data_IF_224959660517
#
_entry.id   IF_224959660517
#
_cell.length_a   1.000
_cell.length_b   1.000
_cell.length_c   1.000
_cell.angle_alpha   90.00
_cell.angle_beta   90.00
_cell.angle_gamma   90.00
#
_symmetry.space_group_name_H-M   'P 1'
#
loop_
_entity.id
_entity.type
_entity.pdbx_description
1 polymer ?
#
# COMPACT_ATOMS: atom_id res chain seq x y z
N UNK A 1 15.12 8.89 12.96
CA UNK A 1 14.78 10.03 12.56
C UNK A 1 15.98 11.16 12.15
N UNK A 2 15.64 11.49 10.85
CA UNK A 2 16.89 12.63 9.82
C UNK A 2 16.53 13.91 10.79
N UNK A 3 17.35 14.98 11.55
CA UNK A 3 17.02 16.23 11.57
C UNK A 3 17.19 16.65 10.05
N UNK A 4 15.78 17.40 10.04
CA UNK A 4 15.85 18.62 8.92
C UNK A 4 16.43 19.89 9.63
N UNK A 5 17.69 19.74 9.32
CA UNK A 5 18.52 21.41 9.33
C UNK A 5 17.76 21.84 8.17
N UNK A 6 16.92 22.56 8.31
CA UNK A 6 16.52 23.61 7.47
C UNK A 6 17.42 24.88 7.11
N UNK A 7 18.00 24.68 5.80
CA UNK A 7 19.19 25.60 5.42
C UNK A 7 18.55 27.20 5.43
N UNK A 8 19.49 27.81 5.95
CA UNK A 8 19.40 29.35 5.81
C UNK A 8 19.21 29.88 4.10
N UNK A 9 18.28 31.15 3.93
CA UNK A 9 17.80 31.40 2.47
C UNK A 9 18.95 31.63 1.77
N UNK A 10 20.47 32.73 3.05
CA UNK A 10 21.70 32.66 2.60
C UNK A 10 22.52 31.41 1.65
N UNK A 11 22.38 30.11 2.32
CA UNK A 11 23.20 29.47 1.71
C UNK A 11 22.85 29.42 0.87
N UNK A 12 21.56 28.76 0.27
CA UNK A 12 20.56 28.71 -0.69
C UNK A 12 21.08 29.47 -2.08
N UNK A 13 21.31 30.45 -1.73
CA UNK A 13 21.60 31.81 -2.73
C UNK A 13 23.08 31.42 -3.00
N UNK A 14 24.02 31.00 -2.05
CA UNK A 14 24.86 30.84 -2.23
C UNK A 14 25.92 29.52 -3.30
N UNK A 15 24.70 28.65 -2.85
CA UNK A 15 24.56 27.37 -3.39
C UNK A 15 24.18 27.47 -5.05
N UNK A 16 23.27 28.31 -5.21
CA UNK A 16 22.43 28.90 -6.56
C UNK A 16 24.14 29.58 -7.29
N UNK A 17 24.91 30.55 -6.83
CA UNK A 17 25.64 31.04 -7.21
C UNK A 17 26.68 30.36 -8.23
N UNK A 18 27.07 29.64 -7.63
CA UNK A 18 28.13 28.15 -7.75
C UNK A 18 27.40 27.42 -8.96
N UNK A 19 26.41 27.62 -9.00
CA UNK A 19 26.08 26.74 -10.43
C UNK A 19 25.56 27.59 -11.31
N UNK A 20 26.11 28.83 -10.89
CA UNK A 20 26.17 29.78 -12.89
C UNK A 20 24.62 30.04 -13.26
N UNK A 21 23.58 29.57 -12.21
CA UNK A 21 22.05 29.90 -12.44
C UNK A 21 22.01 31.54 -11.93
N UNK A 22 21.46 32.64 -13.09
CA UNK A 22 21.31 33.97 -13.02
C UNK A 22 19.99 34.04 -11.94
N UNK A 23 20.18 35.08 -11.06
CA UNK A 23 19.43 35.40 -10.40
C UNK A 23 17.80 35.86 -11.07
N UNK A 24 16.77 35.04 -10.43
CA UNK A 24 15.50 35.14 -11.06
C UNK A 24 14.91 37.12 -10.95
N UNK A 25 14.67 37.56 -11.82
CA UNK A 25 14.00 39.09 -11.94
C UNK A 25 13.48 39.78 -10.94
N UNK A 26 13.92 40.79 -10.54
CA UNK A 26 12.91 40.98 -9.45
C UNK A 26 11.85 41.14 -8.95
N UNK A 27 10.78 40.55 -8.90
CA UNK A 27 9.54 40.75 -8.95
C UNK A 27 8.76 41.86 -7.92
N UNK A 28 8.75 42.73 -8.29
CA UNK A 28 7.81 43.75 -7.54
C UNK A 28 6.82 42.97 -6.36
N UNK A 29 7.35 44.17 -5.35
CA UNK A 29 7.17 44.08 -3.76
C UNK A 29 5.65 44.05 -3.75
N UNK A 30 4.81 42.58 -3.36
CA UNK A 30 3.32 42.89 -3.08
C UNK A 30 3.50 43.13 -1.37
N UNK A 31 2.82 44.43 -1.15
CA UNK A 31 2.37 45.01 -0.13
C UNK A 31 1.65 43.42 0.63
N UNK A 32 2.18 43.44 1.73
CA UNK A 32 1.35 43.20 2.90
C UNK A 32 0.09 42.75 3.38
N UNK A 33 -0.49 41.85 2.61
CA UNK A 33 -1.95 41.58 3.03
C UNK A 33 -2.67 41.42 4.52
N UNK A 34 -3.39 42.25 4.61
CA UNK A 34 -4.24 42.44 6.06
C UNK A 34 -4.37 41.13 6.49
N UNK A 35 -4.48 41.09 7.89
CA UNK A 35 -4.94 40.65 9.08
C UNK A 35 -6.43 40.00 8.61
N UNK A 36 -7.10 38.68 8.88
CA UNK A 36 -8.79 38.40 8.68
C UNK A 36 -8.77 38.74 10.42
N UNK A 37 -10.20 39.79 10.64
CA UNK A 37 -10.41 40.11 11.82
C UNK A 37 -11.23 38.76 12.15
N UNK A 38 -11.05 38.19 13.29
CA UNK A 38 -12.21 37.40 13.99
C UNK A 38 -13.43 37.87 14.05
N UNK A 39 -14.66 37.49 13.63
CA UNK A 39 -15.89 37.47 14.35
C UNK A 39 -15.93 36.98 15.89
N UNK A 40 -16.50 37.70 17.08
CA UNK A 40 -17.09 37.11 18.48
C UNK A 40 -17.63 36.15 18.25
N UNK A 41 -17.48 34.78 19.14
CA UNK A 41 -17.71 33.54 19.57
C UNK A 41 -18.54 34.19 20.55
N UNK A 42 -19.87 33.87 20.91
CA UNK A 42 -21.09 33.56 21.97
C UNK A 42 -20.41 32.75 22.92
N UNK A 43 -20.69 33.37 24.56
CA UNK A 43 -20.77 32.39 25.56
C UNK A 43 -22.27 31.79 25.17
N UNK A 44 -22.35 30.25 26.13
CA UNK A 44 -23.25 29.79 26.71
C UNK A 44 -22.48 29.37 28.25
N UNK A 45 -23.42 29.51 29.29
CA UNK A 45 -22.84 29.78 30.63
C UNK A 45 -22.99 28.38 31.08
N UNK A 46 -22.33 27.91 31.96
CA UNK A 46 -22.55 27.05 33.45
C UNK A 46 -23.40 26.22 33.44
N UNK A 47 -23.55 24.44 33.42
CA UNK A 47 -23.02 23.74 34.72
C UNK A 47 -24.32 22.91 35.15
N UNK A 48 -24.37 21.91 35.81
CA UNK A 48 -23.17 21.04 36.21
C UNK A 48 -23.34 19.27 36.75
N UNK A 49 -22.66 18.94 37.16
CA UNK A 49 -22.80 17.54 38.26
C UNK A 49 -23.18 16.18 37.51
N UNK A 50 -21.84 15.03 37.88
CA UNK A 50 -22.39 14.16 38.09
C UNK A 50 -21.67 12.66 37.94
N UNK A 51 -21.18 12.09 38.78
CA UNK A 51 -20.72 10.57 38.87
C UNK A 51 -18.94 10.65 38.32
N UNK A 52 -18.35 10.06 39.60
CA UNK A 52 -17.26 9.06 39.71
C UNK A 52 -16.95 8.72 38.75
N UNK A 53 -15.33 8.82 38.83
CA UNK A 53 -14.52 7.73 40.17
C UNK A 53 -14.21 5.97 39.73
N UNK A 54 -13.45 6.24 38.77
CA UNK A 54 -12.32 4.65 38.30
C UNK A 54 -11.02 4.99 37.90
N UNK A 55 -10.03 5.14 38.76
CA UNK A 55 -8.75 4.97 38.82
C UNK A 55 -8.30 3.70 38.13
N UNK A 56 -7.78 3.82 36.98
CA UNK A 56 -7.48 2.53 36.63
C UNK A 56 -5.88 3.14 36.69
N UNK A 57 -4.57 2.49 37.17
CA UNK A 57 -3.20 3.08 37.06
C UNK A 57 -2.59 2.14 35.75
N UNK A 58 -2.07 3.32 34.82
CA UNK A 58 -1.33 2.26 33.78
C UNK A 58 0.02 1.77 34.59
N UNK A 59 -0.29 0.59 34.55
CA UNK A 59 1.24 -0.34 34.53
C UNK A 59 1.21 -0.44 32.99
N UNK A 60 2.89 0.35 33.31
CA UNK A 60 3.93 -0.03 32.06
C UNK A 60 4.60 -1.07 32.16
N UNK A 61 3.91 -1.90 31.15
CA UNK A 61 4.88 -2.90 31.03
C UNK A 61 5.95 -2.39 29.95
N UNK A 62 7.13 -2.41 30.28
CA UNK A 62 7.97 -2.35 29.89
C UNK A 62 8.29 -3.61 29.37
N UNK A 63 8.43 -3.73 28.03
CA UNK A 63 8.46 -4.85 27.17
C UNK A 63 9.96 -4.39 26.31
N UNK A 64 10.34 -4.81 27.63
CA UNK A 64 12.33 -5.18 27.45
C UNK A 64 12.61 -6.47 26.02
N UNK A 65 12.36 -5.96 24.66
CA UNK A 65 12.93 -6.96 23.68
C UNK A 65 14.24 -6.31 23.78
N UNK A 66 14.33 -7.65 24.20
CA UNK A 66 16.10 -7.79 24.04
C UNK A 66 16.01 -8.43 22.18
N UNK A 67 16.79 -6.91 21.63
CA UNK A 67 17.48 -6.97 20.36
C UNK A 67 18.62 -7.44 20.30
N UNK A 68 18.56 -8.99 20.75
CA UNK A 68 19.50 -9.65 20.15
C UNK A 68 20.71 -8.84 18.71
N UNK A 69 21.95 -8.93 18.53
CA UNK A 69 22.55 -7.88 17.75
C UNK A 69 22.01 -8.53 16.30
N UNK A 70 21.68 -8.15 15.43
CA UNK A 70 21.42 -8.74 13.77
C UNK A 70 22.77 -8.86 13.48
N UNK A 71 22.95 -10.23 12.92
CA UNK A 71 24.29 -9.97 12.55
C UNK A 71 24.24 -9.65 10.96
N UNK A 72 25.41 -8.84 10.29
CA UNK A 72 26.11 -7.59 9.12
C UNK A 72 25.06 -8.68 8.04
N UNK A 73 24.17 -8.27 7.44
CA UNK A 73 23.84 -8.82 6.21
C UNK A 73 24.78 -8.72 5.21
N UNK A 74 26.46 -8.67 5.81
CA UNK A 74 27.19 -8.63 4.18
C UNK A 74 27.54 -10.00 4.12
N UNK A 75 27.28 -10.98 4.68
CA UNK A 75 28.30 -12.34 4.91
C UNK A 75 27.41 -13.43 4.63
N UNK A 76 26.45 -13.66 4.64
CA UNK A 76 25.06 -14.38 4.67
C UNK A 76 24.86 -14.74 2.76
N UNK A 77 25.49 -13.69 2.01
CA UNK A 77 24.87 -13.93 0.77
C UNK A 77 26.07 -14.68 -0.69
N UNK A 78 27.46 -14.78 0.19
CA UNK A 78 28.54 -15.35 -0.86
C UNK A 78 27.94 -17.01 -0.41
N UNK A 79 27.51 -17.29 0.24
CA UNK A 79 27.57 -19.32 0.56
C UNK A 79 26.67 -19.96 -0.69
N UNK A 80 25.42 -19.09 -0.83
CA UNK A 80 24.49 -19.75 -1.80
C UNK A 80 24.73 -19.61 -3.27
N UNK A 81 25.72 -19.69 -3.98
CA UNK A 81 26.23 -19.72 -5.16
C UNK A 81 25.53 -21.90 -5.18
N UNK A 82 24.21 -21.88 -5.00
CA UNK A 82 24.26 -23.30 -5.43
C UNK A 82 24.40 -23.66 -6.52
N UNK A 83 24.74 -24.89 -6.48
CA UNK A 83 25.13 -25.96 -7.61
C UNK A 83 24.10 -26.12 -8.28
N UNK A 84 23.52 -25.43 -9.43
CA UNK A 84 22.78 -26.13 -10.16
C UNK A 84 23.09 -27.19 -11.41
N UNK A 85 24.05 -27.59 -11.60
CA UNK A 85 24.81 -28.38 -12.84
C UNK A 85 24.61 -29.81 -12.67
N UNK A 86 23.52 -30.90 -11.86
CA UNK A 86 23.39 -32.37 -11.88
C UNK A 86 21.93 -32.43 -11.28
N UNK A 87 21.34 -32.42 -12.05
CA UNK A 87 19.76 -32.79 -12.02
C UNK A 87 19.80 -33.72 -12.97
N UNK A 88 19.38 -34.95 -13.70
CA UNK A 88 19.26 -36.00 -14.47
C UNK A 88 17.62 -35.66 -14.88
N UNK A 89 17.60 -35.45 -16.54
CA UNK A 89 16.91 -34.93 -17.52
C UNK A 89 15.64 -36.35 -17.13
N UNK A 90 14.51 -35.98 -17.08
CA UNK A 90 13.40 -36.97 -17.14
C UNK A 90 13.04 -36.37 -19.01
N UNK A 91 12.35 -37.48 -19.27
CA UNK A 91 12.40 -37.58 -21.07
C UNK A 91 10.75 -36.96 -20.95
N UNK A 92 11.06 -35.33 -21.78
CA UNK A 92 10.06 -34.76 -22.12
C UNK A 92 8.74 -35.01 -22.36
N UNK A 93 7.16 -34.85 -22.43
CA UNK A 93 6.32 -34.83 -23.18
C UNK A 93 6.58 -33.99 -24.47
N UNK A 94 5.96 -34.45 -25.68
CA UNK A 94 6.33 -33.75 -26.96
C UNK A 94 5.45 -32.60 -26.88
N UNK A 95 5.98 -31.45 -27.21
CA UNK A 95 5.71 -29.98 -27.45
C UNK A 95 4.90 -29.71 -28.75
N UNK A 96 4.27 -29.03 -28.89
CA UNK A 96 3.70 -28.40 -30.11
C UNK A 96 4.65 -27.58 -29.99
N UNK A 97 5.29 -27.34 -31.70
CA UNK A 97 6.16 -26.53 -32.41
C UNK A 97 5.88 -24.90 -31.70
N UNK A 98 6.86 -25.09 -30.93
CA UNK A 98 7.32 -23.63 -30.26
C UNK A 98 8.08 -22.69 -31.80
N UNK A 99 7.59 -21.45 -31.56
CA UNK A 99 8.56 -20.49 -32.18
C UNK A 99 9.54 -20.29 -31.85
N UNK A 100 11.44 -20.93 -32.45
CA UNK A 100 12.32 -20.67 -31.65
C UNK A 100 12.37 -19.30 -31.74
N UNK A 101 12.37 -18.97 -30.42
CA UNK A 101 12.81 -17.37 -30.01
C UNK A 101 14.44 -17.49 -29.92
N UNK A 102 15.53 -17.83 -30.90
CA UNK A 102 16.72 -17.58 -31.15
C UNK A 102 17.05 -16.89 -29.80
N UNK A 103 17.80 -16.82 -28.83
CA UNK A 103 19.02 -15.63 -28.03
C UNK A 103 19.49 -14.92 -29.40
N UNK A 104 19.49 -13.45 -28.98
CA UNK A 104 20.35 -12.82 -30.03
C UNK A 104 22.02 -13.50 -29.68
N UNK A 105 22.58 -14.06 -31.11
CA UNK A 105 24.21 -14.46 -31.23
C UNK A 105 24.79 -13.88 -30.89
N UNK A 106 24.48 -12.16 -31.20
CA UNK A 106 25.69 -11.39 -31.05
C UNK A 106 25.73 -10.91 -29.49
N UNK A 107 26.65 -10.47 -29.00
CA UNK A 107 26.74 -10.20 -27.48
C UNK A 107 27.02 -9.01 -27.80
N UNK A 108 26.39 -7.60 -27.37
CA UNK A 108 26.82 -6.32 -27.65
C UNK A 108 28.24 -5.80 -26.97
N UNK A 109 29.03 -4.97 -27.69
CA UNK A 109 30.44 -4.79 -27.56
C UNK A 109 29.98 -3.99 -26.04
N UNK A 110 31.32 -3.38 -25.13
CA UNK A 110 30.78 -2.76 -24.05
C UNK A 110 30.59 -1.19 -24.22
N UNK A 111 31.23 -0.49 -25.46
CA UNK A 111 30.65 0.24 -25.97
C UNK A 111 29.57 0.58 -26.27
N UNK A 112 28.62 -0.34 -26.99
CA UNK A 112 27.30 0.21 -27.41
C UNK A 112 26.61 -0.50 -26.15
N UNK A 113 26.96 -0.81 -25.19
CA UNK A 113 25.91 -0.90 -23.86
C UNK A 113 25.98 0.51 -23.45
N UNK A 114 27.01 0.88 -23.33
CA UNK A 114 27.15 2.66 -23.24
C UNK A 114 26.09 3.30 -23.81
N UNK A 115 26.47 3.13 -25.30
CA UNK A 115 25.51 3.95 -26.33
C UNK A 115 24.27 3.87 -25.77
N UNK A 116 23.53 2.34 -25.47
CA UNK A 116 22.37 1.69 -25.67
C UNK A 116 21.56 2.48 -24.13
N UNK A 117 22.33 2.33 -22.56
CA UNK A 117 22.07 3.34 -21.50
C UNK A 117 21.78 4.83 -21.96
N UNK A 118 22.75 4.89 -22.56
CA UNK A 118 23.12 6.98 -23.27
C UNK A 118 21.40 7.42 -23.78
N UNK A 119 21.10 6.44 -24.79
CA UNK A 119 20.20 6.47 -25.29
C UNK A 119 18.75 6.44 -24.29
N UNK A 120 18.88 4.90 -23.93
CA UNK A 120 17.59 5.22 -22.42
C UNK A 120 17.40 6.09 -21.69
N UNK A 121 18.64 6.56 -21.45
CA UNK A 121 18.89 7.73 -20.26
C UNK A 121 18.09 8.89 -20.81
N UNK A 122 18.07 9.19 -22.28
CA UNK A 122 18.17 10.61 -23.13
C UNK A 122 16.06 9.98 -23.14
N UNK A 123 15.62 8.66 -23.71
CA UNK A 123 14.46 8.75 -23.89
C UNK A 123 13.77 8.98 -22.53
N UNK A 124 14.35 8.59 -21.71
CA UNK A 124 13.65 8.65 -20.27
C UNK A 124 13.67 10.22 -19.72
N UNK A 125 14.34 11.35 -20.63
CA UNK A 125 13.93 12.73 -19.64
C UNK A 125 13.17 13.00 -20.78
N UNK A 126 13.45 13.13 -21.67
CA UNK A 126 12.39 13.41 -23.05
C UNK A 126 10.59 12.42 -22.23
N UNK A 127 10.84 11.78 -22.12
CA UNK A 127 9.10 11.29 -21.89
C UNK A 127 9.16 11.24 -20.29
N UNK A 128 8.87 12.21 -19.60
CA UNK A 128 9.28 12.13 -18.02
C UNK A 128 7.84 11.35 -17.17
N UNK A 129 6.59 10.63 -18.47
CA UNK A 129 5.83 10.40 -18.35
C UNK A 129 6.21 9.03 -18.42
N UNK A 130 7.26 8.04 -18.99
CA UNK A 130 7.58 6.84 -19.15
C UNK A 130 8.36 6.21 -18.05
N UNK A 131 7.95 6.55 -16.76
CA UNK A 131 8.68 6.17 -15.73
C UNK A 131 8.40 4.52 -15.38
N UNK A 132 8.91 3.75 -15.12
CA UNK A 132 8.48 2.59 -15.21
C UNK A 132 7.53 2.21 -14.20
N UNK A 133 7.80 2.58 -13.00
CA UNK A 133 6.91 3.27 -11.85
C UNK A 133 6.14 3.95 -11.30
N UNK A 134 5.51 4.86 -13.10
CA UNK A 134 4.62 5.18 -12.65
C UNK A 134 3.80 4.41 -13.33
N UNK A 135 4.02 3.41 -14.14
CA UNK A 135 3.40 2.63 -15.07
C UNK A 135 2.89 1.31 -14.43
N UNK A 136 3.54 1.04 -13.15
CA UNK A 136 3.50 0.60 -11.84
C UNK A 136 1.96 0.78 -10.73
N UNK A 137 2.56 2.20 -10.49
CA UNK A 137 1.91 3.10 -9.81
C UNK A 137 0.01 3.17 -10.26
N UNK A 138 -0.18 3.03 -11.70
CA UNK A 138 -1.27 3.62 -11.86
C UNK A 138 -1.87 1.97 -12.26
N UNK A 139 -1.41 1.05 -12.01
CA UNK A 139 -1.95 0.02 -12.02
C UNK A 139 -2.17 -1.17 -10.95
N UNK A 140 -1.54 -0.43 -9.34
CA UNK A 140 -1.85 -0.24 -8.31
C UNK A 140 -3.45 0.29 -8.09
N UNK A 141 -3.87 -0.81 -7.55
CA UNK A 141 -5.93 0.14 -7.08
C UNK A 141 -5.42 0.79 -5.87
N UNK A 142 -6.36 2.33 -5.66
CA UNK A 142 -5.77 2.86 -4.59
C UNK A 142 -6.79 2.41 -3.42
N UNK A 143 -5.83 1.70 -1.91
CA UNK A 143 -6.09 1.18 -1.28
C UNK A 143 -7.39 1.45 -0.72
N UNK A 144 -8.11 2.89 -0.87
CA UNK A 144 -9.57 2.92 -0.35
C UNK A 144 -10.54 2.49 -1.01
N UNK A 145 -10.29 1.75 -2.18
CA UNK A 145 -10.81 0.91 -3.31
C UNK A 145 -11.69 -0.46 -2.73
N UNK A 146 -10.65 -0.91 -1.97
CA UNK A 146 -10.71 -1.99 -1.47
C UNK A 146 -11.36 -2.15 0.02
N UNK A 147 -11.32 -1.10 0.77
CA UNK A 147 -10.62 -1.31 2.12
C UNK A 147 -12.07 -1.24 2.67
N UNK A 148 -13.32 -0.82 2.08
CA UNK A 148 -14.84 -0.41 2.67
C UNK A 148 -15.16 -2.26 2.11
N UNK A 149 -14.96 -2.56 1.01
CA UNK A 149 -15.21 -4.52 1.03
C UNK A 149 -14.31 -5.41 2.11
N UNK A 150 -13.55 -4.52 2.59
CA UNK A 150 -12.86 -5.75 4.16
C UNK A 150 -13.24 -5.69 4.91
N UNK A 151 -13.62 -4.10 5.46
CA UNK A 151 -14.62 -3.95 6.37
C UNK A 151 -15.79 -3.90 6.69
N UNK A 152 -16.11 -4.13 5.55
CA UNK A 152 -18.04 -4.77 5.20
C UNK A 152 -17.84 -6.13 5.64
N UNK A 153 -16.77 -7.06 5.48
CA UNK A 153 -16.61 -8.79 5.71
C UNK A 153 -16.11 -8.95 7.10
N UNK A 154 -15.53 -7.80 7.51
CA UNK A 154 -14.98 -8.13 9.09
C UNK A 154 -16.38 -7.80 9.94
N UNK A 155 -17.06 -6.35 9.32
CA UNK A 155 -18.63 -6.25 10.28
C UNK A 155 -19.59 -7.09 10.23
N UNK A 156 -19.89 -8.07 8.84
CA UNK A 156 -20.84 -8.82 8.87
C UNK A 156 -19.88 -10.10 9.77
N UNK A 157 -18.79 -10.58 10.17
CA UNK A 157 -18.02 -11.55 11.09
C UNK A 157 -18.62 -11.26 12.31
N UNK A 158 -18.32 -10.14 12.85
CA UNK A 158 -18.56 -9.50 14.23
C UNK A 158 -19.78 -9.67 14.29
N UNK A 159 -21.33 -9.16 13.47
CA UNK A 159 -22.52 -9.14 13.60
C UNK A 159 -23.04 -10.67 13.67
N UNK A 160 -22.24 -11.57 12.79
CA UNK A 160 -22.56 -12.95 12.62
C UNK A 160 -22.00 -13.39 13.96
N UNK A 161 -20.98 -12.97 14.75
CA UNK A 161 -20.54 -13.68 16.06
C UNK A 161 -21.16 -13.17 17.07
N UNK A 162 -21.41 -11.74 17.20
CA UNK A 162 -22.86 -11.44 18.55
C UNK A 162 -23.97 -11.75 18.35
N UNK A 163 -24.91 -12.76 17.14
CA UNK A 163 -26.29 -13.04 17.05
C UNK A 163 -26.95 -12.04 17.25
N UNK A 164 -26.92 -10.84 16.45
CA UNK A 164 -27.54 -10.26 15.66
C UNK A 164 -28.54 -10.45 15.20
N UNK A 165 -29.68 -9.66 15.01
CA UNK A 165 -30.67 -9.75 13.67
C UNK A 165 -30.24 -10.48 12.75
N UNK A 166 -30.73 -11.62 12.13
CA UNK A 166 -30.15 -12.35 11.26
C UNK A 166 -29.82 -11.82 10.15
N UNK A 167 -30.92 -10.71 9.65
CA UNK A 167 -30.89 -9.60 8.27
C UNK A 167 -29.79 -8.74 8.55
N UNK A 168 -29.06 -8.50 9.13
CA UNK A 168 -27.70 -7.76 9.18
C UNK A 168 -26.56 -8.35 8.55
N UNK A 169 -26.21 -9.34 9.33
CA UNK A 169 -24.70 -10.06 8.50
C UNK A 169 -25.44 -10.43 7.05
N UNK A 170 -26.59 -10.82 6.93
CA UNK A 170 -26.88 -11.23 5.02
C UNK A 170 -26.65 -10.09 4.49
N UNK A 171 -27.20 -8.63 4.81
CA UNK A 171 -27.23 -7.32 4.24
C UNK A 171 -25.38 -7.05 3.93
N UNK A 172 -24.76 -7.02 4.90
CA UNK A 172 -23.24 -6.77 4.97
C UNK A 172 -23.00 -7.49 4.17
N UNK A 173 -22.49 -8.80 3.95
CA UNK A 173 -22.17 -9.82 3.52
C UNK A 173 -22.91 -9.42 1.75
N UNK A 174 -23.44 -9.41 1.51
CA UNK A 174 -24.34 -8.79 0.26
C UNK A 174 -23.45 -7.70 -0.39
N UNK A 175 -23.36 -7.04 0.30
CA UNK A 175 -22.94 -5.44 0.23
C UNK A 175 -21.57 -5.48 -0.35
N UNK A 176 -20.54 -6.17 0.24
CA UNK A 176 -19.23 -7.39 0.22
C UNK A 176 -18.97 -7.19 -0.57
N UNK A 177 -19.77 -8.58 -1.30
CA UNK A 177 -19.90 -9.53 -2.33
C UNK A 177 -20.16 -8.15 -3.60
N UNK A 178 -20.80 -7.42 -3.61
CA UNK A 178 -20.94 -6.33 -4.70
C UNK A 178 -19.94 -5.31 -5.02
N UNK A 179 -19.03 -5.00 -3.81
CA UNK A 179 -17.90 -4.27 -4.16
C UNK A 179 -16.87 -5.35 -4.21
N UNK A 180 -16.88 -6.60 -4.15
CA UNK A 180 -15.67 -7.34 -4.76
C UNK A 180 -15.67 -7.98 -6.24
N UNK A 181 -17.43 -7.79 -6.79
CA UNK A 181 -17.88 -7.90 -8.03
C UNK A 181 -17.60 -6.85 -8.66
N UNK A 182 -17.49 -5.52 -8.30
CA UNK A 182 -17.02 -4.04 -8.81
C UNK A 182 -16.17 -4.02 -9.26
N UNK A 183 -15.10 -4.43 -8.16
CA UNK A 183 -13.50 -4.64 -8.22
C UNK A 183 -13.10 -5.43 -9.16
N UNK A 184 -13.56 -7.33 -9.01
CA UNK A 184 -13.04 -7.95 -10.38
C UNK A 184 -13.73 -7.29 -11.88
N UNK A 185 -14.49 -6.61 -11.96
CA UNK A 185 -14.71 -6.46 -13.54
C UNK A 185 -14.37 -4.99 -13.71
N UNK A 186 -13.88 -4.06 -12.95
CA UNK A 186 -13.00 -3.18 -13.59
C UNK A 186 -11.87 -2.89 -13.52
N UNK A 187 -10.99 -3.78 -13.11
CA UNK A 187 -9.71 -3.80 -12.90
C UNK A 187 -8.91 -5.36 -12.83
N UNK A 188 -8.27 -5.83 -13.98
CA UNK A 188 -7.75 -6.98 -14.00
C UNK A 188 -6.51 -7.41 -13.32
N UNK A 189 -5.89 -6.75 -12.87
CA UNK A 189 -4.81 -6.59 -11.95
C UNK A 189 -5.36 -6.60 -10.86
N UNK A 190 -6.11 -6.30 -10.05
CA UNK A 190 -7.03 -6.48 -8.34
C UNK A 190 -7.70 -7.05 -8.27
N UNK A 191 -7.59 -8.82 -9.36
CA UNK A 191 -8.42 -9.41 -9.17
C UNK A 191 -8.06 -10.41 -7.80
N UNK A 192 -6.40 -10.19 -7.37
CA UNK A 192 -5.92 -11.22 -6.11
C UNK A 192 -7.29 -10.19 -4.81
N UNK A 193 -7.27 -8.87 -4.88
CA UNK A 193 -8.04 -8.12 -3.37
C UNK A 193 -9.66 -8.79 -3.77
N UNK A 194 -10.43 -8.80 -4.68
CA UNK A 194 -11.69 -9.34 -5.08
C UNK A 194 -11.75 -10.64 -4.68
N UNK A 195 -10.58 -11.64 -4.97
CA UNK A 195 -10.40 -13.29 -4.28
C UNK A 195 -10.27 -13.13 -2.99
N UNK A 196 -9.50 -12.58 -2.48
CA UNK A 196 -9.52 -12.07 -1.64
C UNK A 196 -11.15 -12.11 -0.56
N UNK A 197 -11.50 -10.79 -0.85
CA UNK A 197 -12.74 -10.66 -0.38
C UNK A 197 -13.90 -11.46 -0.19
N UNK A 198 -14.18 -12.11 -1.78
CA UNK A 198 -14.57 -13.34 -2.02
C UNK A 198 -14.53 -14.33 -0.54
N UNK A 199 -13.18 -14.61 -0.98
CA UNK A 199 -12.96 -15.58 0.20
C UNK A 199 -13.26 -15.55 1.57
N UNK A 200 -13.29 -14.34 2.00
CA UNK A 200 -13.51 -13.98 3.43
C UNK A 200 -15.05 -13.84 3.30
N UNK A 201 -15.77 -13.25 2.48
CA UNK A 201 -17.17 -13.56 1.96
C UNK A 201 -17.49 -15.07 2.59
N UNK A 202 -17.10 -16.03 1.72
CA UNK A 202 -17.06 -17.47 2.07
C UNK A 202 -16.61 -17.80 3.16
N UNK A 203 -15.87 -17.65 4.03
CA UNK A 203 -15.57 -17.78 5.09
C UNK A 203 -16.56 -17.71 6.15
N UNK A 204 -17.36 -16.29 5.99
CA UNK A 204 -17.92 -15.97 6.97
C UNK A 204 -19.30 -16.40 6.66
N UNK A 205 -19.63 -16.75 5.92
CA UNK A 205 -21.13 -17.07 5.38
C UNK A 205 -20.85 -18.96 5.68
N UNK A 206 -20.00 -19.66 5.62
CA UNK A 206 -19.17 -20.97 6.39
C UNK A 206 -19.75 -20.81 8.17
N UNK A 207 -19.26 -20.23 8.15
CA UNK A 207 -19.23 -19.72 9.89
C UNK A 207 -20.50 -19.40 10.37
N UNK A 208 -21.34 -18.16 9.53
CA UNK A 208 -22.62 -17.84 10.35
C UNK A 208 -23.41 -19.18 10.00
N UNK A 209 -23.21 -20.22 8.66
CA UNK A 209 -24.38 -21.45 8.68
C UNK A 209 -24.09 -22.27 9.51
N UNK A 210 -22.70 -22.25 9.91
CA UNK A 210 -22.69 -22.91 11.21
C UNK A 210 -23.29 -22.62 12.36
N UNK A 211 -22.61 -21.72 12.82
CA UNK A 211 -22.70 -20.78 14.15
C UNK A 211 -24.22 -20.59 14.19
N UNK A 212 -25.58 -20.69 13.24
CA UNK A 212 -26.67 -20.73 13.30
C UNK A 212 -27.43 -21.67 12.86
N UNK A 213 -26.97 -23.10 12.61
CA UNK A 213 -27.17 -24.53 12.49
C UNK A 213 -28.03 -24.69 13.41
N UNK A 214 -27.64 -24.70 14.82
CA UNK A 214 -28.64 -25.43 16.21
C UNK A 214 -29.92 -24.73 15.95
N UNK A 215 -29.71 -23.39 16.03
CA UNK A 215 -30.87 -22.58 15.57
C UNK A 215 -32.15 -23.50 14.84
N UNK A 216 -31.74 -24.18 13.88
CA UNK A 216 -32.86 -24.57 13.16
C UNK A 216 -33.64 -26.12 13.24
N UNK A 217 -32.96 -26.34 14.57
CA UNK A 217 -32.58 -28.45 15.03
C UNK A 217 -34.41 -27.70 16.17
N UNK A 218 -34.73 -26.89 16.53
CA UNK A 218 -36.23 -26.84 17.33
C UNK A 218 -37.28 -26.18 16.70
N UNK A 219 -36.96 -26.11 15.31
CA UNK A 219 -38.00 -25.63 14.44
C UNK A 219 -38.20 -23.76 14.53
N UNK A 220 -39.21 -23.14 13.78
CA UNK A 220 -39.74 -21.92 13.66
C UNK A 220 -40.55 -21.95 15.04
#
# INVERSE_FOLDING_TARGET
>A
MIPDKKKSPEEIAALREGMGVPPPPAQPEKAPAAKPTMPPASDPAAAPLGAEAAMAKPVEAVIQLDIAPIPSRVEAAAAHRLRKHDLPLAPAPPVPAMNKTALPAHRHDPRDIAQIRKREALAQLQNPGSDPASHLRRQTAHPLLYAPGYLLALAAAACAYQRTAPITPIVLLALSLAVSLYIAMRKPRSRHHAALIFMLVFLTSAFGLLHYAPLFQNGP
#
